data_IF_485022021545
#
_entry.id   IF_485022021545
#
_cell.length_a   1.000
_cell.length_b   1.000
_cell.length_c   1.000
_cell.angle_alpha   90.00
_cell.angle_beta   90.00
_cell.angle_gamma   90.00
#
_symmetry.space_group_name_H-M   'P 1'
#
loop_
_entity.id
_entity.type
_entity.pdbx_description
1 polymer ?
#
# COMPACT_ATOMS: atom_id res chain seq x y z
N UNK A 1 -8.31 4.76 11.23
CA UNK A 1 -7.81 5.31 9.79
C UNK A 1 -9.16 4.48 8.96
N UNK A 2 -9.12 3.33 8.67
CA UNK A 2 -9.52 2.04 8.38
C UNK A 2 -11.20 2.79 8.89
N UNK A 3 -11.28 2.67 10.50
CA UNK A 3 -12.67 2.75 10.55
C UNK A 3 -13.33 4.03 10.55
N UNK A 4 -12.32 5.19 9.98
CA UNK A 4 -12.85 6.72 10.04
C UNK A 4 -13.44 6.47 8.14
N UNK A 5 -12.43 5.49 7.57
CA UNK A 5 -12.85 5.72 5.95
C UNK A 5 -14.24 4.85 5.53
N UNK A 6 -14.37 3.85 6.80
CA UNK A 6 -15.76 3.31 6.62
C UNK A 6 -17.13 4.22 7.42
N UNK A 7 -16.55 4.70 8.23
CA UNK A 7 -17.88 6.07 8.65
C UNK A 7 -18.09 6.74 7.51
N UNK A 8 -17.07 7.41 6.63
CA UNK A 8 -17.22 8.16 5.52
C UNK A 8 -18.01 8.23 4.67
N UNK A 9 -17.64 6.63 4.01
CA UNK A 9 -18.06 6.30 2.56
C UNK A 9 -19.08 4.93 2.75
N UNK A 10 -19.20 4.32 4.32
CA UNK A 10 -19.90 3.09 4.37
C UNK A 10 -18.91 1.71 4.11
N UNK A 11 -19.15 0.89 4.91
CA UNK A 11 -18.45 -0.13 5.30
C UNK A 11 -18.43 -1.22 3.70
N UNK A 12 -19.25 -0.74 2.89
CA UNK A 12 -19.34 -1.64 1.63
C UNK A 12 -18.26 -1.24 0.87
N UNK A 13 -17.90 -0.11 0.34
CA UNK A 13 -16.91 0.81 -0.03
C UNK A 13 -16.21 0.97 0.20
N UNK A 14 -15.92 1.06 1.72
CA UNK A 14 -13.90 0.70 2.61
C UNK A 14 -13.75 -0.79 2.40
N UNK A 15 -14.65 -1.59 2.42
CA UNK A 15 -14.35 -2.78 1.82
C UNK A 15 -13.47 -3.17 0.34
N UNK A 16 -14.12 -2.65 -0.43
CA UNK A 16 -13.78 -2.34 -1.89
C UNK A 16 -13.12 -1.76 -2.10
N UNK A 17 -12.48 -0.71 -1.41
CA UNK A 17 -11.29 0.25 -1.39
C UNK A 17 -10.08 -0.62 -0.72
N UNK A 18 -10.52 -1.68 0.06
CA UNK A 18 -9.06 -2.43 0.31
C UNK A 18 -9.00 -3.52 -0.36
N UNK A 19 -9.86 -4.47 -0.97
CA UNK A 19 -9.82 -5.26 -2.28
C UNK A 19 -8.77 -4.98 -3.38
N UNK A 20 -9.20 -3.32 -3.90
CA UNK A 20 -8.74 -2.81 -4.88
C UNK A 20 -7.15 -2.39 -4.65
N UNK A 21 -7.15 -2.11 -3.34
CA UNK A 21 -5.76 -1.39 -2.69
C UNK A 21 -4.76 -3.02 -2.24
N UNK A 22 -5.38 -4.09 -2.22
CA UNK A 22 -4.80 -5.25 -2.13
C UNK A 22 -4.17 -5.67 -3.86
N UNK A 23 -5.24 -5.60 -4.38
CA UNK A 23 -5.02 -6.28 -5.77
C UNK A 23 -4.17 -5.54 -6.47
N UNK A 24 -3.55 -3.75 -6.43
CA UNK A 24 -3.12 -3.20 -6.53
C UNK A 24 -1.18 -2.73 -6.02
N UNK A 25 -1.24 -3.32 -4.83
CA UNK A 25 -0.22 -3.46 -4.32
C UNK A 25 1.47 -4.00 -5.23
N UNK A 26 0.85 -5.50 -5.74
CA UNK A 26 2.49 -6.00 -6.45
C UNK A 26 2.30 -5.20 -7.77
N UNK A 27 1.77 -4.78 -8.69
CA UNK A 27 2.16 -4.12 -10.13
C UNK A 27 2.46 -2.68 -9.67
N UNK A 28 2.02 -1.97 -8.13
CA UNK A 28 2.61 -0.64 -7.88
C UNK A 28 4.02 -0.76 -7.64
N UNK A 29 4.13 -2.13 -6.76
CA UNK A 29 5.50 -1.97 -6.29
C UNK A 29 6.54 -2.85 -7.46
N UNK A 30 5.99 -3.16 -8.39
CA UNK A 30 6.90 -3.58 -9.74
C UNK A 30 6.90 -2.07 -10.61
N UNK A 31 5.82 -1.29 -10.88
CA UNK A 31 6.76 0.22 -11.14
C UNK A 31 7.79 0.89 -10.27
N UNK A 32 7.68 1.04 -9.22
CA UNK A 32 8.71 1.21 -8.39
C UNK A 32 10.06 0.85 -8.51
N UNK A 33 9.95 -0.83 -8.60
CA UNK A 33 11.46 -1.43 -9.42
C UNK A 33 11.82 -0.93 -10.62
N UNK A 34 10.86 -0.61 -11.45
CA UNK A 34 10.89 -0.81 -12.76
C UNK A 34 11.73 1.36 -13.40
N UNK A 35 10.87 2.02 -12.00
CA UNK A 35 11.78 3.43 -11.96
C UNK A 35 13.07 3.54 -11.32
N UNK A 36 13.38 2.48 -10.48
CA UNK A 36 14.89 2.58 -9.91
C UNK A 36 15.60 2.43 -11.34
N UNK A 37 15.16 0.70 -12.03
CA UNK A 37 15.98 0.23 -13.42
C UNK A 37 16.55 1.19 -14.32
N UNK A 38 15.20 2.22 -14.22
CA UNK A 38 15.55 3.47 -15.03
C UNK A 38 16.02 4.51 -15.19
N UNK A 39 16.08 4.60 -13.65
CA UNK A 39 17.11 6.02 -13.22
C UNK A 39 15.87 7.08 -13.58
N UNK A 40 14.80 6.73 -13.63
CA UNK A 40 13.47 7.73 -13.91
C UNK A 40 13.16 8.30 -12.44
N UNK A 41 13.28 9.59 -11.39
CA UNK A 41 13.59 9.83 -10.58
C UNK A 41 12.00 10.51 -10.26
N UNK A 42 11.67 11.17 -11.17
CA UNK A 42 9.97 11.54 -11.14
C UNK A 42 8.72 10.13 -11.24
N UNK A 43 9.14 9.45 -12.07
CA UNK A 43 8.54 8.25 -12.02
C UNK A 43 8.39 7.38 -10.75
N UNK A 44 9.68 7.51 -9.79
CA UNK A 44 10.17 7.32 -8.70
C UNK A 44 9.63 7.59 -7.49
N UNK A 45 9.43 8.78 -7.61
CA UNK A 45 8.56 9.95 -6.82
C UNK A 45 7.36 9.80 -6.57
N UNK A 46 6.63 10.04 -7.98
CA UNK A 46 5.27 9.53 -8.07
C UNK A 46 4.69 8.28 -7.51
N UNK A 47 5.09 7.00 -8.42
CA UNK A 47 4.94 5.60 -7.77
C UNK A 47 4.81 5.74 -6.02
N UNK A 48 5.96 6.29 -5.45
CA UNK A 48 6.07 5.96 -4.05
C UNK A 48 5.22 6.70 -3.54
N UNK A 49 4.55 7.92 -3.88
CA UNK A 49 3.68 9.27 -3.07
C UNK A 49 2.51 8.52 -3.51
N UNK A 50 1.99 8.08 -4.45
CA UNK A 50 0.78 7.48 -5.02
C UNK A 50 0.29 6.24 -4.23
N UNK A 51 1.22 5.13 -3.61
CA UNK A 51 1.23 4.24 -2.93
C UNK A 51 1.22 4.41 -1.30
N UNK A 52 2.26 5.81 -0.70
CA UNK A 52 2.10 6.41 0.23
C UNK A 52 0.47 6.66 0.78
N UNK A 53 -0.15 7.39 -0.36
CA UNK A 53 -1.49 8.01 0.36
C UNK A 53 -2.45 7.09 0.51
N UNK A 54 -2.34 5.83 -0.91
CA UNK A 54 -3.35 4.54 -0.69
C UNK A 54 -3.01 3.95 0.98
N UNK A 55 -1.95 3.29 1.29
CA UNK A 55 -1.51 2.95 2.36
C UNK A 55 -2.24 3.71 3.51
N UNK A 56 -1.95 4.98 3.41
CA UNK A 56 -2.31 5.81 4.15
C UNK A 56 -4.02 5.48 4.49
N UNK A 57 -4.72 5.93 3.33
CA UNK A 57 -5.73 5.50 3.20
C UNK A 57 -6.47 4.25 4.16
N UNK A 58 -6.05 3.08 3.67
CA UNK A 58 -5.89 1.80 3.63
C UNK A 58 -5.86 1.23 5.50
N UNK A 59 -4.81 2.27 5.91
CA UNK A 59 -4.23 1.26 7.14
C UNK A 59 -3.07 0.87 7.01
N UNK A 60 -2.48 0.65 6.57
CA UNK A 60 -1.14 0.06 5.89
C UNK A 60 -0.13 0.82 6.72
N UNK A 61 0.10 0.76 7.88
CA UNK A 61 1.17 1.58 8.86
C UNK A 61 2.52 1.26 7.87
N UNK A 62 2.72 0.10 8.15
CA UNK A 62 4.44 -0.68 7.73
C UNK A 62 4.67 -0.04 6.36
N UNK A 63 3.71 0.11 5.33
CA UNK A 63 3.77 0.42 4.22
C UNK A 63 4.17 1.97 3.70
N UNK A 64 3.06 3.03 4.55
CA UNK A 64 3.10 4.00 4.28
C UNK A 64 4.52 4.52 5.60
N UNK A 65 5.16 3.76 6.07
CA UNK A 65 6.19 4.53 6.86
C UNK A 65 7.91 4.15 5.68
N UNK A 66 7.66 2.79 5.28
CA UNK A 66 8.64 2.48 4.71
C UNK A 66 8.67 3.33 3.20
N UNK A 67 7.36 3.62 2.37
CA UNK A 67 7.78 4.89 1.66
C UNK A 67 7.86 5.69 2.16
N UNK A 68 7.49 6.66 3.07
CA UNK A 68 8.15 7.91 3.31
C UNK A 68 9.42 7.71 3.46
N UNK A 69 9.90 6.91 4.49
CA UNK A 69 11.26 6.85 4.30
C UNK A 69 12.00 7.08 3.40
N UNK A 70 11.71 6.30 2.29
CA UNK A 70 12.25 6.37 0.90
C UNK A 70 11.94 7.81 0.18
N UNK A 71 11.02 8.31 0.67
CA UNK A 71 10.86 9.62 0.13
C UNK A 71 12.07 10.46 0.81
N UNK A 72 12.37 10.30 1.52
CA UNK A 72 13.50 11.08 2.19
C UNK A 72 15.15 10.58 1.98
N UNK A 73 15.04 10.07 1.08
CA UNK A 73 16.36 9.52 0.79
C UNK A 73 16.74 10.72 -0.34
N UNK A 74 17.51 11.29 -0.11
CA UNK A 74 18.64 11.97 -1.42
C UNK A 74 19.65 11.74 -1.96
N UNK A 75 20.18 11.73 -3.14
CA UNK A 75 19.63 11.30 -4.12
C UNK A 75 18.55 9.62 -4.01
N UNK A 76 17.37 9.61 -4.20
CA UNK A 76 16.66 8.41 -3.82
C UNK A 76 17.09 7.60 -5.01
N UNK A 77 17.13 8.07 -6.26
CA UNK A 77 17.59 6.80 -7.56
C UNK A 77 18.84 6.75 -7.73
N UNK A 78 19.65 6.66 -6.75
CA UNK A 78 21.24 5.94 -6.65
C UNK A 78 21.06 4.91 -5.49
N UNK A 79 20.05 5.15 -4.66
CA UNK A 79 19.73 3.98 -3.80
C UNK A 79 19.62 2.38 -4.11
N UNK A 80 20.60 1.36 -3.49
CA UNK A 80 20.57 -0.08 -4.04
C UNK A 80 18.12 -0.24 -4.09
N UNK A 81 17.78 -0.51 -5.13
CA UNK A 81 16.64 -0.99 -4.97
C UNK A 81 15.91 -2.06 -4.42
N UNK A 82 16.75 -3.41 -4.59
CA UNK A 82 16.47 -4.50 -3.91
C UNK A 82 15.96 -4.54 -2.00
N UNK A 83 16.78 -3.70 -1.39
CA UNK A 83 16.50 -3.77 -0.02
C UNK A 83 14.88 -3.18 -0.08
N UNK A 84 14.93 -2.06 -0.82
CA UNK A 84 13.49 -1.06 -0.36
C UNK A 84 12.12 -2.33 -1.34
N UNK A 85 12.28 -2.96 -2.40
CA UNK A 85 11.66 -4.24 -2.64
C UNK A 85 10.82 -5.02 -2.30
N UNK A 86 11.88 -5.48 -1.34
CA UNK A 86 11.97 -6.62 -0.78
C UNK A 86 11.23 -6.45 0.41
N UNK A 87 11.33 -5.38 0.99
CA UNK A 87 10.48 -4.82 2.05
C UNK A 87 8.97 -4.38 2.03
N UNK A 88 9.22 -3.85 0.95
CA UNK A 88 7.79 -3.05 0.47
C UNK A 88 6.65 -4.48 0.61
N UNK A 89 7.54 -5.59 -0.68
CA UNK A 89 6.72 -7.00 -0.87
C UNK A 89 6.42 -7.97 0.04
N UNK A 90 7.34 -7.85 1.15
CA UNK A 90 6.87 -8.44 2.52
C UNK A 90 5.98 -7.59 3.24
N UNK A 91 5.52 -6.38 3.41
CA UNK A 91 4.18 -5.62 4.08
C UNK A 91 3.57 -5.53 3.56
N UNK A 92 3.33 -5.45 1.86
CA UNK A 92 2.37 -5.86 1.16
C UNK A 92 1.68 -7.63 1.47
N UNK A 93 2.60 -8.59 1.42
CA UNK A 93 2.07 -9.80 1.78
C UNK A 93 1.17 -9.83 3.07
N UNK A 94 2.09 -9.27 4.25
CA UNK A 94 1.43 -9.13 5.69
C UNK A 94 -0.07 -8.61 5.55
N UNK A 95 0.21 -7.64 4.63
CA UNK A 95 -1.26 -6.43 4.92
C UNK A 95 -2.64 -7.54 4.19
N UNK A 96 -1.92 -8.05 3.14
CA UNK A 96 -2.98 -8.77 2.67
C UNK A 96 -3.49 -9.95 2.73
N UNK A 97 -2.36 -11.01 3.91
CA UNK A 97 -2.91 -11.91 4.74
C UNK A 97 -3.78 -11.08 5.64
N UNK A 98 -3.34 -10.27 6.54
CA UNK A 98 -4.41 -9.44 7.45
C UNK A 98 -6.04 -9.46 6.91
N UNK A 99 -5.86 -8.89 5.66
CA UNK A 99 -6.52 -8.74 4.97
C UNK A 99 -8.09 -9.91 4.90
N UNK A 100 -7.38 -10.87 4.06
CA UNK A 100 -7.85 -12.19 4.31
C UNK A 100 -8.70 -12.79 5.36
N UNK A 101 -7.71 -12.15 6.29
CA UNK A 101 -8.14 -13.03 7.88
C UNK A 101 -9.65 -12.44 7.85
N UNK A 102 -9.20 -11.12 7.94
CA UNK A 102 -10.34 -9.98 8.06
C UNK A 102 -11.71 -10.31 7.50
N UNK A 103 -11.54 -10.76 6.07
CA UNK A 103 -12.98 -11.42 5.44
C UNK A 103 -13.38 -12.09 5.75
N UNK A 104 -12.82 -13.06 6.39
CA UNK A 104 -13.04 -14.63 6.82
C UNK A 104 -13.74 -14.51 8.33
N UNK A 105 -13.38 -13.61 8.98
CA UNK A 105 -13.81 -13.70 10.50
C UNK A 105 -15.63 -13.35 10.43
N UNK A 106 -16.36 -14.21 10.92
CA UNK A 106 -17.69 -14.61 10.99
C UNK A 106 -18.46 -13.13 11.73
N UNK A 107 -17.61 -12.43 13.14
CA UNK A 107 -17.83 -11.67 14.21
C UNK A 107 -17.72 -10.48 13.49
N UNK A 108 -17.89 -10.11 12.36
CA UNK A 108 -18.03 -8.97 12.02
C UNK A 108 -19.34 -8.70 11.40
N UNK A 109 -19.95 -7.49 11.45
CA UNK A 109 -21.46 -7.35 11.36
C UNK A 109 -21.46 -7.13 9.17
N UNK A 110 -21.91 -8.52 8.51
CA UNK A 110 -22.33 -7.92 7.05
C UNK A 110 -23.43 -7.60 7.72
N UNK A 111 -23.08 -6.18 6.94
CA UNK A 111 -24.57 -5.05 6.59
C UNK A 111 -24.86 -5.59 5.43
N UNK A 112 -25.86 -6.44 5.53
CA UNK A 112 -27.02 -6.91 4.59
C UNK A 112 -27.62 -5.27 4.16
N UNK A 113 -27.84 -4.62 3.06
CA UNK A 113 -28.75 -3.98 2.67
C UNK A 113 -27.79 -2.13 2.54
#
# INVERSE_FOLDING_TARGET
MFAALAEDLGHAVAMSFLATFTSLLSPRIGRIDAAFKQKDREDLITALLSLQASATMAGAAQLQKTTTRALMADPIEDQPPEPLIEQLTSEAQDFTRAFRSFEKDPGFPRTDH
#
